data_IF_828857984540
#
_entry.id   IF_828857984540
#
_cell.length_a   1.000
_cell.length_b   1.000
_cell.length_c   1.000
_cell.angle_alpha   90.00
_cell.angle_beta   90.00
_cell.angle_gamma   90.00
#
_symmetry.space_group_name_H-M   'P 1'
#
loop_
_entity.id
_entity.type
_entity.pdbx_description
1 polymer ?
#
# COMPACT_ATOMS: atom_id res chain seq x y z
N UNK A 1 -33.17 -9.42 -8.69
CA UNK A 1 -33.47 -9.41 -7.45
C UNK A 1 -34.06 -10.31 -6.19
N UNK A 2 -32.70 -10.37 -5.41
CA UNK A 2 -33.62 -11.37 -3.99
C UNK A 2 -34.38 -11.55 -3.72
N UNK A 3 -34.61 -12.07 -2.94
CA UNK A 3 -36.11 -12.41 -1.67
C UNK A 3 -35.51 -13.58 -1.10
N UNK A 4 -35.21 -13.38 0.60
CA UNK A 4 -35.54 -14.14 1.26
C UNK A 4 -36.39 -13.77 2.57
N UNK A 5 -37.48 -15.40 2.49
CA UNK A 5 -38.29 -15.38 3.17
C UNK A 5 -37.92 -16.01 4.45
N UNK A 6 -38.05 -15.28 5.66
CA UNK A 6 -37.51 -15.88 7.21
C UNK A 6 -38.00 -16.82 7.98
N UNK A 7 -37.06 -17.47 8.78
CA UNK A 7 -37.37 -18.01 9.76
C UNK A 7 -37.50 -17.26 11.04
N UNK A 8 -38.76 -17.50 12.24
CA UNK A 8 -39.13 -16.63 12.89
C UNK A 8 -38.33 -15.75 14.10
N UNK A 9 -37.14 -16.07 14.43
CA UNK A 9 -36.30 -15.86 15.28
C UNK A 9 -34.96 -15.72 14.68
N UNK A 10 -34.68 -14.98 13.88
CA UNK A 10 -33.15 -14.47 13.04
C UNK A 10 -33.53 -13.36 12.46
N UNK A 11 -32.94 -12.38 12.94
CA UNK A 11 -32.62 -10.83 12.00
C UNK A 11 -31.84 -10.63 11.17
N UNK A 12 -32.52 -10.40 9.86
CA UNK A 12 -32.03 -9.74 8.93
C UNK A 12 -30.58 -9.43 8.82
N UNK A 13 -30.43 -8.89 9.97
CA UNK A 13 -28.77 -8.85 10.18
C UNK A 13 -27.81 -10.58 10.44
N UNK A 14 -28.37 -11.23 11.28
CA UNK A 14 -27.65 -12.02 11.78
C UNK A 14 -27.47 -13.39 10.68
N UNK A 15 -28.61 -13.01 9.65
CA UNK A 15 -28.98 -14.02 7.99
C UNK A 15 -27.90 -13.52 7.62
N UNK A 16 -27.74 -12.44 7.03
CA UNK A 16 -26.69 -11.74 6.52
C UNK A 16 -25.09 -11.37 6.62
N UNK A 17 -24.51 -11.46 8.04
CA UNK A 17 -23.44 -12.13 8.95
C UNK A 17 -23.58 -13.57 8.33
N UNK A 18 -24.45 -14.34 8.63
CA UNK A 18 -23.68 -15.80 8.53
C UNK A 18 -23.74 -16.29 7.12
N UNK A 19 -24.64 -15.53 6.33
CA UNK A 19 -23.86 -15.79 5.15
C UNK A 19 -22.43 -14.80 4.51
N UNK A 20 -22.03 -14.32 4.28
CA UNK A 20 -20.89 -13.40 4.57
C UNK A 20 -19.97 -14.49 5.17
N UNK A 21 -20.15 -14.92 6.61
CA UNK A 21 -19.07 -16.00 7.40
C UNK A 21 -18.92 -17.04 6.25
N UNK A 22 -20.07 -17.59 5.66
CA UNK A 22 -19.75 -19.10 4.65
C UNK A 22 -19.70 -18.74 3.56
N UNK A 23 -19.25 -17.55 3.09
CA UNK A 23 -18.73 -17.06 1.86
C UNK A 23 -17.33 -17.12 1.77
N UNK A 24 -16.55 -16.66 3.32
CA UNK A 24 -15.18 -16.94 3.51
C UNK A 24 -14.84 -18.01 4.05
N UNK A 25 -15.43 -18.77 4.31
CA UNK A 25 -14.65 -20.08 4.77
C UNK A 25 -15.68 -21.03 3.93
N UNK A 26 -14.30 -22.12 3.73
CA UNK A 26 -15.18 -22.78 2.10
C UNK A 26 -15.28 -23.97 3.04
N UNK A 27 -15.25 -24.37 3.99
CA UNK A 27 -15.41 -25.68 4.64
C UNK A 27 -16.98 -25.56 5.66
N UNK A 28 -17.26 -24.20 5.64
CA UNK A 28 -18.74 -23.73 6.48
C UNK A 28 -19.79 -24.75 5.54
N UNK A 29 -20.56 -24.94 6.47
CA UNK A 29 -21.72 -25.56 5.69
C UNK A 29 -22.84 -24.62 4.83
N UNK A 30 -23.64 -24.78 4.08
CA UNK A 30 -24.83 -24.34 3.22
C UNK A 30 -25.44 -23.10 4.30
N UNK A 31 -25.73 -21.72 4.39
CA UNK A 31 -26.71 -21.50 5.69
C UNK A 31 -27.84 -22.15 5.30
N UNK A 32 -28.66 -22.87 6.32
CA UNK A 32 -29.90 -22.81 5.82
C UNK A 32 -30.95 -21.87 5.62
N UNK A 33 -31.30 -21.63 4.51
CA UNK A 33 -33.06 -20.74 4.09
C UNK A 33 -31.93 -20.44 2.38
N UNK A 34 -30.65 -20.75 2.46
CA UNK A 34 -30.42 -20.13 0.73
C UNK A 34 -31.13 -21.45 -0.22
N UNK A 35 -32.36 -20.88 -0.70
CA UNK A 35 -33.04 -21.12 -1.87
C UNK A 35 -32.63 -20.66 -3.00
N UNK A 36 -32.82 -21.54 -4.49
CA UNK A 36 -32.55 -20.48 -5.53
C UNK A 36 -33.34 -20.87 -6.51
N UNK A 37 -34.06 -19.59 -7.08
CA UNK A 37 -35.46 -19.26 -7.76
C UNK A 37 -35.43 -20.51 -8.99
N UNK A 38 -34.43 -21.32 -9.82
CA UNK A 38 -34.66 -21.58 -11.06
C UNK A 38 -33.62 -22.94 -11.27
N UNK A 39 -33.15 -23.69 -10.18
CA UNK A 39 -32.23 -24.61 -9.93
C UNK A 39 -32.05 -25.47 -8.39
N UNK A 40 -32.44 -27.00 -8.80
CA UNK A 40 -32.63 -27.99 -7.26
C UNK A 40 -31.63 -27.76 -6.82
N UNK A 41 -30.26 -27.15 -6.88
CA UNK A 41 -29.59 -27.14 -6.12
C UNK A 41 -28.94 -26.31 -6.02
N UNK A 42 -28.86 -25.46 -4.58
CA UNK A 42 -28.83 -24.69 -4.16
C UNK A 42 -27.16 -24.63 -3.87
N UNK A 43 -26.41 -25.29 -3.26
CA UNK A 43 -24.87 -26.29 -3.02
C UNK A 43 -24.15 -25.73 -4.35
N UNK A 44 -24.62 -26.06 -5.42
CA UNK A 44 -23.66 -25.77 -6.72
C UNK A 44 -23.87 -24.37 -6.86
N UNK A 45 -24.58 -23.69 -7.07
CA UNK A 45 -24.11 -21.90 -6.99
C UNK A 45 -23.94 -20.90 -5.54
N UNK A 46 -24.23 -21.75 -4.63
CA UNK A 46 -23.02 -21.26 -3.50
C UNK A 46 -21.66 -21.17 -3.76
N UNK A 47 -21.56 -22.88 -4.16
CA UNK A 47 -19.90 -22.98 -4.72
C UNK A 47 -19.62 -21.78 -5.93
N UNK A 48 -20.39 -21.95 -6.65
CA UNK A 48 -19.86 -20.49 -8.05
C UNK A 48 -19.82 -18.99 -7.11
N UNK A 49 -20.26 -19.01 -6.46
CA UNK A 49 -20.60 -18.07 -5.96
C UNK A 49 -19.04 -17.50 -5.18
N UNK A 50 -18.98 -18.67 -4.10
CA UNK A 50 -17.16 -18.63 -3.55
C UNK A 50 -16.46 -18.37 -4.36
N UNK A 51 -16.52 -19.14 -5.56
CA UNK A 51 -15.32 -19.52 -6.22
C UNK A 51 -14.87 -17.99 -7.32
N UNK A 52 -16.41 -17.41 -7.36
CA UNK A 52 -16.11 -16.26 -7.99
C UNK A 52 -15.74 -14.85 -7.18
N UNK A 53 -16.09 -15.10 -5.49
CA UNK A 53 -15.30 -14.12 -4.89
C UNK A 53 -13.96 -14.46 -4.54
N UNK A 54 -13.50 -15.59 -4.61
CA UNK A 54 -12.00 -16.20 -4.07
C UNK A 54 -10.72 -16.01 -5.52
N UNK A 55 -11.76 -15.80 -6.44
CA UNK A 55 -10.96 -15.62 -8.03
C UNK A 55 -11.24 -14.03 -8.23
N UNK A 56 -11.89 -13.03 -8.06
CA UNK A 56 -12.23 -11.92 -7.48
C UNK A 56 -11.15 -11.15 -6.51
N UNK A 57 -11.13 -11.94 -5.62
CA UNK A 57 -9.52 -11.13 -4.41
C UNK A 57 -8.47 -11.34 -4.77
N UNK A 58 -8.48 -12.70 -5.72
CA UNK A 58 -6.80 -12.69 -6.54
C UNK A 58 -6.80 -11.94 -7.43
N UNK A 59 -7.33 -11.78 -8.29
CA UNK A 59 -7.57 -10.40 -9.05
C UNK A 59 -7.21 -8.95 -8.62
N UNK A 60 -8.36 -8.75 -7.64
CA UNK A 60 -7.69 -7.43 -6.74
C UNK A 60 -6.28 -7.21 -5.97
N UNK A 61 -5.81 -8.66 -5.74
CA UNK A 61 -4.75 -8.29 -4.93
C UNK A 61 -3.49 -8.07 -6.65
N UNK A 62 -3.38 -9.10 -7.11
CA UNK A 62 -2.72 -9.42 -8.43
C UNK A 62 -2.62 -7.58 -8.88
N UNK A 63 -3.88 -7.09 -9.71
CA UNK A 63 -4.09 -5.14 -10.25
C UNK A 63 -3.26 -4.81 -8.66
N UNK A 64 -3.09 -4.76 -7.59
CA UNK A 64 -2.89 -4.15 -6.58
C UNK A 64 -1.20 -4.66 -6.11
N UNK A 65 -0.75 -5.74 -6.80
CA UNK A 65 0.11 -5.80 -6.50
C UNK A 65 1.19 -6.28 -7.51
N UNK A 66 1.24 -6.00 -8.85
CA UNK A 66 1.75 -6.66 -10.17
C UNK A 66 3.20 -6.50 -10.44
N UNK A 67 4.66 -5.71 -9.55
CA UNK A 67 5.41 -6.42 -9.39
C UNK A 67 5.80 -7.12 -8.37
N UNK A 68 5.06 -7.43 -7.43
CA UNK A 68 5.15 -8.30 -6.79
C UNK A 68 5.05 -9.77 -7.66
N UNK A 69 3.55 -9.65 -8.54
CA UNK A 69 3.75 -10.81 -9.17
C UNK A 69 4.45 -11.08 -10.12
N UNK A 70 5.36 -9.76 -11.12
CA UNK A 70 6.25 -10.18 -11.64
C UNK A 70 7.68 -10.62 -11.34
N UNK A 71 8.14 -11.07 -10.11
CA UNK A 71 9.08 -10.98 -9.63
C UNK A 71 9.01 -12.52 -9.05
N UNK A 72 7.80 -13.04 -8.50
CA UNK A 72 7.17 -14.63 -8.22
C UNK A 72 6.32 -15.21 -9.15
N UNK A 73 6.22 -14.97 -10.07
CA UNK A 73 5.62 -14.79 -11.45
C UNK A 73 3.98 -15.38 -11.17
N UNK A 74 3.38 -15.69 -11.91
CA UNK A 74 1.92 -15.71 -11.74
C UNK A 74 1.26 -17.04 -10.79
N UNK A 75 1.76 -17.94 -11.28
CA UNK A 75 1.13 -19.60 -10.32
C UNK A 75 1.81 -19.30 -8.68
N UNK A 76 2.56 -18.89 -8.63
CA UNK A 76 3.54 -18.29 -7.20
C UNK A 76 2.65 -17.19 -6.79
N UNK A 77 2.22 -16.53 -7.49
CA UNK A 77 1.22 -15.23 -6.80
C UNK A 77 -0.27 -15.50 -6.59
N UNK A 78 -0.78 -16.80 -7.22
CA UNK A 78 -1.91 -17.33 -7.39
C UNK A 78 -2.00 -18.43 -6.37
N UNK A 79 -0.69 -18.67 -5.45
CA UNK A 79 -0.50 -19.63 -4.41
C UNK A 79 -0.79 -18.73 -3.27
N UNK A 80 0.23 -18.00 -3.38
CA UNK A 80 0.42 -16.79 -2.34
C UNK A 80 -1.02 -15.91 -1.79
N UNK A 81 -1.69 -15.10 -2.71
CA UNK A 81 -3.39 -15.04 -2.94
C UNK A 81 -3.95 -16.11 -1.79
N UNK A 82 -3.83 -16.94 -2.52
CA UNK A 82 -4.54 -17.92 -2.44
C UNK A 82 -4.59 -18.61 -0.61
N UNK A 83 -2.87 -18.57 -0.05
CA UNK A 83 -3.00 -18.80 1.14
C UNK A 83 -3.10 -17.41 2.05
N UNK A 84 -3.43 -16.06 1.42
CA UNK A 84 -3.07 -14.50 2.19
C UNK A 84 -4.60 -14.89 2.33
N UNK A 85 -5.66 -14.99 1.36
CA UNK A 85 -6.99 -14.90 1.56
C UNK A 85 -7.85 -15.42 2.62
N UNK A 86 -7.02 -17.29 2.63
CA UNK A 86 -7.68 -17.96 3.60
C UNK A 86 -7.54 -17.31 5.01
N UNK A 87 -6.19 -16.64 5.83
CA UNK A 87 -5.90 -16.51 6.79
C UNK A 87 -6.14 -15.16 7.01
N UNK A 88 -6.65 -14.09 6.05
CA UNK A 88 -7.07 -13.00 6.09
C UNK A 88 -8.46 -12.54 5.13
N UNK A 89 -9.96 -13.06 5.88
CA UNK A 89 -10.49 -13.04 4.52
C UNK A 89 -10.95 -11.44 4.97
N UNK A 90 -11.23 -10.86 3.57
CA UNK A 90 -11.81 -9.47 3.64
C UNK A 90 -13.03 -8.96 4.82
N UNK A 91 -13.14 -8.01 5.55
CA UNK A 91 -13.88 -7.53 6.98
C UNK A 91 -14.95 -6.55 5.63
N UNK A 92 -14.64 -5.97 4.92
CA UNK A 92 -15.44 -4.97 4.23
C UNK A 92 -15.83 -5.49 2.81
N UNK A 93 -16.98 -5.02 1.62
CA UNK A 93 -16.70 -5.31 0.44
C UNK A 93 -15.93 -4.18 -0.45
N UNK A 94 -15.35 -3.07 0.23
CA UNK A 94 -14.37 -2.17 -0.41
C UNK A 94 -13.00 -3.15 0.01
N UNK A 95 -12.82 -3.03 -1.17
CA UNK A 95 -11.17 -3.96 -1.27
C UNK A 95 -10.19 -2.57 -1.54
N UNK A 96 -10.52 -1.69 -1.43
CA UNK A 96 -9.42 -0.58 -1.81
C UNK A 96 -7.90 -0.91 -0.47
N UNK A 97 -8.29 -1.04 0.47
CA UNK A 97 -7.17 -1.56 1.71
C UNK A 97 -6.79 -2.98 1.76
N UNK A 98 -7.99 -4.10 1.10
CA UNK A 98 -7.40 -5.10 1.00
C UNK A 98 -6.13 -5.86 0.45
N UNK A 99 -5.25 -6.75 1.02
CA UNK A 99 -4.00 -6.53 1.10
C UNK A 99 -2.86 -5.83 1.53
N UNK A 100 -3.14 -4.41 2.77
CA UNK A 100 -2.52 -4.05 3.42
C UNK A 100 -1.54 -4.96 4.31
N UNK A 101 -2.32 -5.75 4.88
CA UNK A 101 -1.28 -6.90 5.65
C UNK A 101 -0.62 -7.50 4.99
N UNK A 102 -0.75 -7.44 3.42
CA UNK A 102 -0.04 -9.29 2.97
C UNK A 102 2.02 -8.61 3.13
N UNK A 103 2.58 -7.65 2.94
CA UNK A 103 3.61 -7.80 3.51
C UNK A 103 4.25 -8.24 4.59
N UNK A 104 3.33 -8.17 5.90
CA UNK A 104 3.18 -9.09 6.98
C UNK A 104 3.37 -10.48 6.96
N UNK A 105 2.45 -10.57 5.97
CA UNK A 105 1.96 -12.27 5.91
C UNK A 105 3.22 -12.90 5.49
N UNK A 106 3.59 -12.35 3.89
CA UNK A 106 5.18 -12.78 3.29
C UNK A 106 6.24 -12.88 4.44
N UNK A 107 6.43 -11.79 4.77
CA UNK A 107 7.09 -12.29 5.93
C UNK A 107 7.48 -13.76 6.89
N UNK A 108 6.69 -14.17 7.14
CA UNK A 108 6.23 -15.25 7.62
C UNK A 108 5.77 -16.52 6.71
N UNK A 109 5.48 -15.98 5.33
CA UNK A 109 5.76 -17.14 4.95
C UNK A 109 6.79 -17.73 3.93
N UNK A 110 6.89 -19.23 4.45
CA UNK A 110 8.22 -19.90 4.38
C UNK A 110 8.58 -20.49 2.53
N UNK A 111 7.56 -20.46 2.11
CA UNK A 111 7.73 -20.43 0.39
C UNK A 111 8.59 -18.97 -0.19
N UNK A 112 8.58 -18.13 0.66
CA UNK A 112 9.21 -16.71 -0.05
C UNK A 112 10.15 -16.35 0.89
N UNK A 113 10.69 -16.93 1.74
CA UNK A 113 11.72 -17.10 2.08
C UNK A 113 13.11 -16.56 1.83
N UNK A 114 13.41 -17.29 0.77
CA UNK A 114 14.22 -16.41 -0.24
C UNK A 114 14.88 -15.04 -0.31
N UNK A 115 13.30 -14.50 -0.70
CA UNK A 115 12.87 -13.37 -1.49
C UNK A 115 13.08 -12.35 -0.51
N UNK A 116 14.02 -12.19 0.15
CA UNK A 116 13.69 -10.97 1.59
C UNK A 116 13.79 -10.03 0.99
N UNK A 117 13.81 -9.52 0.03
CA UNK A 117 13.42 -7.98 -0.45
C UNK A 117 11.41 -7.77 -0.55
N UNK A 118 11.28 -9.39 -0.63
CA UNK A 118 9.42 -9.34 -1.17
C UNK A 118 8.53 -8.59 -0.20
N UNK A 119 8.64 -8.50 0.49
CA UNK A 119 7.78 -7.71 1.53
C UNK A 119 8.33 -6.13 1.64
N UNK A 120 9.21 -5.70 1.04
CA UNK A 120 9.13 -4.13 1.18
C UNK A 120 8.86 -3.31 -0.24
N UNK A 121 9.03 -4.83 -1.22
CA UNK A 121 8.49 -4.50 -2.80
C UNK A 121 6.87 -4.21 -2.73
N UNK A 122 6.13 -5.33 -1.51
CA UNK A 122 5.01 -5.27 -1.19
C UNK A 122 4.55 -3.95 -0.53
N UNK A 123 4.98 -3.55 0.12
CA UNK A 123 4.86 -2.43 0.99
C UNK A 123 5.02 -0.84 0.30
N UNK A 124 6.17 -0.92 -0.54
CA UNK A 124 6.28 0.12 -1.52
C UNK A 124 4.50 0.36 -2.88
N UNK A 125 4.19 -0.96 -3.14
CA UNK A 125 3.01 -1.17 -3.87
C UNK A 125 1.77 -0.72 -3.00
N UNK A 126 1.69 -1.17 -1.70
CA UNK A 126 0.89 -0.97 -0.83
C UNK A 126 0.46 0.76 -0.85
N UNK A 127 1.51 1.57 -0.68
CA UNK A 127 2.59 3.07 -0.54
C UNK A 127 1.67 3.65 -1.69
N UNK A 128 1.97 3.16 -2.49
CA UNK A 128 1.51 3.60 -4.08
C UNK A 128 -0.11 3.56 -4.68
N UNK A 129 -0.69 2.21 -3.78
CA UNK A 129 -2.68 1.85 -3.94
C UNK A 129 -3.06 3.53 -3.10
N UNK A 130 -2.36 3.49 -1.36
CA UNK A 130 -2.41 4.17 -0.69
C UNK A 130 -2.90 6.19 -1.22
N UNK A 131 -1.70 6.18 -1.78
CA UNK A 131 -1.08 7.83 -2.42
C UNK A 131 -2.12 7.88 -3.51
N UNK A 132 -2.58 6.81 -4.34
CA UNK A 132 -3.46 6.73 -5.21
C UNK A 132 -5.10 7.56 -4.90
N UNK A 133 -4.98 7.09 -3.44
CA UNK A 133 -6.71 7.33 -3.03
C UNK A 133 -6.55 8.29 -1.94
N UNK A 134 -5.63 8.68 -1.73
CA UNK A 134 -5.41 10.06 -0.87
C UNK A 134 -6.31 11.40 -1.22
N UNK A 135 -6.59 11.89 -0.32
CA UNK A 135 -6.80 13.77 -0.39
C UNK A 135 -6.11 14.34 -1.14
N UNK A 136 -7.12 15.13 -2.17
CA UNK A 136 -6.52 15.53 -3.27
C UNK A 136 -6.34 16.85 -2.52
N UNK A 137 -4.61 17.88 -2.61
CA UNK A 137 -4.61 19.04 -2.24
C UNK A 137 -3.11 19.75 -2.97
N UNK A 138 -3.47 21.33 -2.88
CA UNK A 138 -2.37 21.35 -3.80
C UNK A 138 -0.55 21.35 -3.19
N UNK A 139 -0.10 21.70 -3.59
CA UNK A 139 1.38 21.63 -2.60
C UNK A 139 2.01 23.14 -2.76
N UNK A 140 2.24 23.05 -1.93
CA UNK A 140 3.22 24.46 -1.22
C UNK A 140 4.10 25.34 -2.47
N UNK A 141 3.20 26.65 -2.71
CA UNK A 141 3.87 27.33 -3.49
C UNK A 141 5.78 27.77 -3.41
N UNK A 142 6.49 27.15 -3.64
CA UNK A 142 7.91 27.59 -3.31
C UNK A 142 8.42 29.00 -3.09
N UNK A 143 7.54 30.10 -3.72
CA UNK A 143 7.42 31.51 -3.28
C UNK A 143 7.06 31.75 -1.73
N UNK A 144 6.53 31.19 -1.16
CA UNK A 144 5.99 31.21 0.07
C UNK A 144 7.48 31.18 1.23
N UNK A 145 8.26 29.91 0.56
CA UNK A 145 9.46 30.24 1.70
C UNK A 145 10.30 31.20 1.25
N UNK A 146 10.43 31.98 0.34
CA UNK A 146 10.80 33.16 -0.14
C UNK A 146 10.39 34.42 0.67
N UNK A 147 9.34 34.24 1.55
CA UNK A 147 9.31 35.28 1.98
C UNK A 147 9.46 34.84 3.78
N UNK A 148 9.85 34.04 3.73
CA UNK A 148 10.50 33.29 5.46
C UNK A 148 11.51 34.22 5.97
N UNK A 149 11.77 35.42 6.89
CA UNK A 149 12.42 35.87 7.43
C UNK A 149 14.05 34.70 7.70
N UNK A 150 15.18 35.10 6.95
CA UNK A 150 16.24 34.13 6.80
C UNK A 150 16.81 33.78 8.44
N UNK A 151 16.43 34.77 9.48
CA UNK A 151 16.77 34.29 11.12
C UNK A 151 15.94 32.84 12.03
N UNK A 152 14.52 33.00 10.74
CA UNK A 152 13.24 32.30 11.35
C UNK A 152 13.78 30.63 10.45
N UNK A 153 14.16 30.50 9.43
CA UNK A 153 13.81 29.61 8.08
C UNK A 153 14.16 28.20 8.89
N UNK A 154 14.57 28.13 9.86
CA UNK A 154 15.24 26.79 10.32
C UNK A 154 14.43 26.65 11.58
N UNK A 155 13.06 27.71 12.05
CA UNK A 155 11.91 27.13 12.91
C UNK A 155 10.90 26.71 12.13
N UNK A 156 10.70 26.73 10.62
CA UNK A 156 9.35 26.34 10.26
C UNK A 156 9.13 25.09 10.46
N UNK A 157 7.47 24.40 10.32
CA UNK A 157 7.59 23.32 9.89
C UNK A 157 6.19 23.19 9.10
N UNK A 158 6.22 22.20 8.45
CA UNK A 158 5.56 21.90 7.20
C UNK A 158 4.28 21.01 7.59
N UNK A 159 3.30 21.33 6.72
CA UNK A 159 2.11 20.66 6.61
C UNK A 159 2.75 19.47 5.41
N UNK A 160 2.37 17.92 5.64
CA UNK A 160 2.83 17.08 4.57
C UNK A 160 1.29 16.79 3.86
N UNK A 161 1.61 16.89 2.48
CA UNK A 161 0.75 15.85 1.53
C UNK A 161 -0.06 14.69 2.12
N UNK A 162 -1.34 14.95 2.26
CA UNK A 162 -2.14 13.47 2.68
C UNK A 162 -1.53 12.20 1.82
N UNK A 163 -0.71 12.55 0.33
CA UNK A 163 -0.62 11.28 0.04
C UNK A 163 0.79 10.51 0.46
N UNK A 164 1.52 11.49 1.24
CA UNK A 164 3.43 11.06 1.62
C UNK A 164 3.52 9.72 1.84
N UNK A 165 3.50 8.70 1.43
CA UNK A 165 4.70 7.87 1.92
C UNK A 165 5.58 7.71 1.86
N UNK A 166 6.47 7.36 2.66
CA UNK A 166 7.84 6.97 3.14
C UNK A 166 7.70 5.55 3.48
N UNK A 167 8.80 4.98 2.61
CA UNK A 167 9.65 3.15 3.16
C UNK A 167 11.45 3.76 3.41
N UNK A 168 11.64 3.09 3.90
CA UNK A 168 12.98 2.69 3.70
C UNK A 168 13.54 1.03 4.40
N UNK A 169 14.26 0.55 3.23
CA UNK A 169 14.79 -0.69 2.67
C UNK A 169 16.11 -1.07 2.88
N UNK A 170 16.68 -1.89 3.48
CA UNK A 170 17.82 -2.67 3.78
C UNK A 170 18.17 -3.45 2.17
N UNK A 171 17.09 -3.13 1.31
CA UNK A 171 17.22 -3.42 -0.40
C UNK A 171 17.15 -2.34 -1.27
N UNK A 172 17.50 -2.73 -2.47
CA UNK A 172 17.43 -1.71 -3.38
C UNK A 172 15.79 -1.79 -4.27
N UNK A 173 15.15 -1.52 -2.75
CA UNK A 173 13.83 -1.34 -3.59
C UNK A 173 13.06 -0.86 -4.52
N UNK A 174 12.95 0.48 -4.63
CA UNK A 174 12.96 1.58 -5.74
C UNK A 174 13.40 0.72 -6.88
N UNK A 175 14.71 0.28 -7.13
CA UNK A 175 15.53 -0.06 -8.84
C UNK A 175 15.26 -1.21 -9.14
N UNK A 176 14.58 -2.29 -7.35
CA UNK A 176 13.79 -3.74 -7.95
C UNK A 176 12.26 -3.52 -8.79
N UNK A 177 11.36 -2.35 -7.29
CA UNK A 177 10.15 -2.29 -7.98
C UNK A 177 10.38 -1.92 -9.57
N UNK A 178 10.94 -0.72 -10.00
CA UNK A 178 10.70 -0.31 -11.08
C UNK A 178 11.05 -1.09 -12.39
N UNK A 179 12.19 -2.03 -12.13
CA UNK A 179 12.28 -2.93 -13.18
C UNK A 179 11.56 -4.42 -13.23
N UNK A 180 10.34 -4.12 -12.12
CA UNK A 180 9.48 -5.42 -12.01
C UNK A 180 7.93 -4.58 -12.25
N UNK A 181 8.08 -3.08 -12.59
CA UNK A 181 6.57 -2.82 -13.16
C UNK A 181 7.05 -2.39 -14.63
N UNK A 182 8.14 -2.64 -15.17
CA UNK A 182 8.32 -1.98 -16.42
C UNK A 182 8.40 -0.23 -16.57
N UNK A 183 8.91 0.11 -15.36
CA UNK A 183 9.55 1.60 -15.28
C UNK A 183 11.05 1.65 -15.85
N UNK A 184 12.16 0.40 -15.80
CA UNK A 184 12.94 0.15 -16.03
C UNK A 184 13.51 -1.09 -16.58
N UNK A 185 14.23 -1.50 -17.86
CA UNK A 185 14.66 -2.42 -17.81
C UNK A 185 15.51 -3.32 -16.99
N UNK A 186 14.83 -4.82 -16.75
CA UNK A 186 15.90 -5.75 -15.85
C UNK A 186 17.39 -5.84 -16.43
N UNK A 187 18.21 -5.21 -15.40
CA UNK A 187 19.72 -5.88 -15.15
C UNK A 187 20.18 -6.02 -13.88
N UNK A 188 21.32 -6.27 -13.75
CA UNK A 188 22.07 -6.47 -12.65
C UNK A 188 21.90 -5.27 -11.48
N UNK A 189 21.59 -5.72 -10.54
CA UNK A 189 21.40 -4.60 -9.44
C UNK A 189 23.35 -4.99 -8.43
N UNK A 190 24.51 -4.60 -9.42
CA UNK A 190 25.23 -3.76 -8.29
C UNK A 190 25.83 -2.46 -8.07
N UNK A 191 26.11 -2.26 -6.86
CA UNK A 191 26.04 -2.72 -5.78
C UNK A 191 24.70 -2.84 -5.00
N UNK A 192 24.69 -4.00 -4.10
CA UNK A 192 23.27 -4.83 -3.63
C UNK A 192 23.33 -3.24 -2.60
N UNK A 193 22.36 -2.07 -2.60
CA UNK A 193 22.48 -1.26 -0.95
C UNK A 193 20.79 -0.81 -1.25
N UNK A 194 20.53 -0.43 0.41
CA UNK A 194 19.58 -0.04 0.71
C UNK A 194 19.14 1.12 0.12
N UNK A 195 17.82 1.41 -0.66
CA UNK A 195 17.54 2.40 -1.00
C UNK A 195 15.69 3.06 0.02
N UNK A 196 16.13 4.12 0.35
CA UNK A 196 15.05 4.99 0.67
C UNK A 196 13.95 5.38 -0.24
N UNK A 197 12.88 5.03 -0.11
CA UNK A 197 11.72 5.67 -0.83
C UNK A 197 10.26 6.81 -0.84
N UNK A 198 10.74 7.49 -1.75
CA UNK A 198 9.38 8.64 -1.10
C UNK A 198 8.26 8.12 -2.34
N UNK A 199 6.97 8.29 -1.97
CA UNK A 199 5.81 7.87 -3.06
C UNK A 199 4.87 9.13 -2.60
N UNK A 200 4.52 9.64 -3.95
CA UNK A 200 3.48 11.02 -3.63
C UNK A 200 2.38 11.06 -5.25
N UNK A 201 1.47 11.70 -4.83
CA UNK A 201 0.52 11.66 -5.47
C UNK A 201 0.22 13.41 -5.52
N UNK A 202 1.02 14.42 -5.62
CA UNK A 202 1.00 16.19 -6.02
C UNK A 202 0.11 16.54 -6.84
N UNK A 203 0.09 15.80 -8.06
CA UNK A 203 -1.15 16.38 -9.61
C UNK A 203 -1.34 15.16 -10.24
N UNK A 204 -2.38 14.56 -9.02
CA UNK A 204 -3.20 13.35 -9.73
C UNK A 204 -2.29 11.83 -10.14
N UNK A 205 -1.48 12.17 -10.46
CA UNK A 205 -0.47 10.75 -11.06
C UNK A 205 0.33 10.42 -9.72
N UNK A 206 0.81 9.36 -9.61
CA UNK A 206 1.55 8.78 -7.99
C UNK A 206 3.08 8.50 -8.59
N UNK A 207 3.27 9.52 -7.99
CA UNK A 207 5.35 9.15 -8.07
C UNK A 207 5.64 8.58 -7.06
N UNK A 208 6.70 7.51 -7.49
CA UNK A 208 7.59 7.17 -6.84
C UNK A 208 9.22 7.48 -6.90
N UNK A 209 9.79 7.64 -6.14
CA UNK A 209 11.65 8.14 -6.51
C UNK A 209 12.16 7.88 -5.03
N UNK A 210 13.33 7.52 -5.47
CA UNK A 210 14.73 6.65 -4.45
C UNK A 210 15.08 8.44 -4.03
N UNK A 211 14.99 8.32 -2.31
CA UNK A 211 15.82 9.49 -1.87
C UNK A 211 16.88 9.14 -1.42
N UNK A 212 17.70 10.56 -1.86
CA UNK A 212 18.64 10.73 -1.35
C UNK A 212 19.50 10.20 0.04
N UNK A 213 20.61 10.42 0.64
CA UNK A 213 21.04 9.58 1.58
C UNK A 213 20.60 11.03 2.72
N UNK A 214 20.03 10.48 3.75
CA UNK A 214 19.24 11.09 4.98
C UNK A 214 17.59 11.73 4.66
N UNK A 215 17.16 11.27 3.64
CA UNK A 215 16.13 11.78 2.88
C UNK A 215 14.91 11.25 3.72
N UNK A 216 14.95 9.99 3.83
CA UNK A 216 13.61 9.51 4.36
C UNK A 216 13.55 10.08 6.29
N UNK A 217 14.64 10.26 6.74
CA UNK A 217 15.12 10.59 7.98
C UNK A 217 14.60 12.10 8.69
N UNK A 218 14.64 12.70 7.15
CA UNK A 218 14.55 14.18 7.16
C UNK A 218 12.88 14.89 6.74
N UNK A 219 12.53 14.14 5.66
CA UNK A 219 10.91 13.93 5.64
C UNK A 219 10.29 13.17 6.72
N UNK A 220 10.59 12.25 7.14
CA UNK A 220 9.91 11.63 8.55
C UNK A 220 9.49 12.67 9.67
N UNK A 221 10.72 13.61 10.05
CA UNK A 221 10.74 14.82 10.94
C UNK A 221 9.84 15.42 10.51
N UNK A 222 10.17 16.06 9.75
CA UNK A 222 8.89 17.30 8.89
C UNK A 222 7.71 16.92 8.66
N UNK A 223 7.35 15.37 8.61
CA UNK A 223 6.21 14.92 8.53
C UNK A 223 5.25 14.87 10.22
N UNK A 224 6.42 14.50 10.86
CA UNK A 224 5.76 14.48 12.22
C UNK A 224 5.49 16.14 12.67
N UNK A 225 5.94 17.28 12.57
CA UNK A 225 5.74 18.39 12.54
C UNK A 225 6.64 18.87 12.98
N UNK A 226 8.25 17.99 12.61
CA UNK A 226 9.38 19.39 13.28
C UNK A 226 9.86 20.44 12.26
N UNK A 227 10.62 20.99 13.02
CA UNK A 227 11.14 22.10 12.41
C UNK A 227 12.38 22.06 11.33
N UNK A 228 12.32 22.84 10.94
CA UNK A 228 13.41 22.66 9.34
C UNK A 228 15.49 22.18 9.83
N UNK A 229 15.47 22.98 10.76
CA UNK A 229 16.38 22.65 11.78
C UNK A 229 17.03 21.33 12.21
N UNK A 230 15.74 20.88 12.87
CA UNK A 230 15.62 19.46 13.89
C UNK A 230 15.76 18.52 13.11
N UNK A 231 14.81 18.69 11.59
CA UNK A 231 14.59 17.42 10.85
C UNK A 231 15.98 17.45 9.96
N UNK A 232 16.82 18.97 9.90
CA UNK A 232 18.37 18.53 8.70
C UNK A 232 19.32 17.60 10.14
N UNK A 233 18.87 18.23 11.42
CA UNK A 233 19.89 18.12 12.56
C UNK A 233 19.94 15.97 12.57
N UNK A 234 18.16 15.69 12.83
CA UNK A 234 18.11 14.24 12.22
C UNK A 234 18.58 13.62 11.08
N UNK A 235 18.74 14.81 10.07
CA UNK A 235 18.95 13.97 8.78
C UNK A 235 21.03 13.70 8.83
N UNK A 236 21.33 14.35 9.24
CA UNK A 236 22.37 14.37 9.31
C UNK A 236 23.23 13.18 10.53
N UNK A 237 22.22 13.05 11.54
CA UNK A 237 22.81 11.74 12.72
C UNK A 237 22.67 10.63 11.90
N UNK A 238 21.41 10.28 11.10
CA UNK A 238 21.43 9.55 10.14
C UNK A 238 22.35 9.09 9.25
N UNK A 239 22.30 10.02 8.47
CA UNK A 239 23.45 10.34 7.44
C UNK A 239 24.99 11.10 7.48
N UNK A 240 26.06 10.98 7.06
CA UNK A 240 26.93 11.73 6.89
C UNK A 240 26.87 12.72 5.54
N UNK A 241 26.37 11.65 4.86
CA UNK A 241 26.44 12.41 3.16
C UNK A 241 25.09 13.15 2.97
N UNK A 242 23.91 13.19 3.87
CA UNK A 242 23.08 14.22 3.68
C UNK A 242 23.24 15.78 3.53
N UNK A 243 22.65 16.14 2.44
CA UNK A 243 22.78 17.29 1.98
C UNK A 243 21.55 18.21 2.11
N UNK A 244 21.29 19.46 2.78
CA UNK A 244 19.65 19.49 3.13
C UNK A 244 19.38 20.25 1.51
N UNK A 245 20.44 21.14 0.49
CA UNK A 245 19.65 21.74 -0.33
C UNK A 245 19.14 20.96 -1.22
N UNK A 246 19.90 19.71 -1.43
CA UNK A 246 19.82 18.45 -2.36
C UNK A 246 18.17 17.97 -1.97
N UNK A 247 17.94 17.33 -0.81
CA UNK A 247 16.45 17.23 0.24
C UNK A 247 15.68 18.13 -0.06
N UNK A 248 15.76 19.40 -0.09
CA UNK A 248 15.15 20.34 0.45
C UNK A 248 14.37 20.33 -1.25
N UNK A 249 15.25 20.88 -1.78
CA UNK A 249 14.50 21.22 -2.83
C UNK A 249 14.09 19.77 -4.20
N UNK A 250 14.50 18.62 -4.13
CA UNK A 250 13.80 17.31 -4.18
C UNK A 250 12.77 17.66 -3.49
N UNK A 251 11.86 17.81 -2.14
CA UNK A 251 11.21 18.12 -1.41
C UNK A 251 10.03 18.84 -2.15
N UNK A 252 10.23 19.86 -2.34
CA UNK A 252 9.46 20.94 -3.15
C UNK A 252 8.98 20.46 -4.84
N UNK A 253 10.02 20.24 -5.44
CA UNK A 253 10.06 19.75 -6.43
C UNK A 253 9.01 18.79 -6.43
N UNK A 254 8.94 17.79 -5.88
CA UNK A 254 7.78 16.50 -5.64
C UNK A 254 6.57 16.94 -5.00
N UNK A 255 6.23 18.37 -4.89
CA UNK A 255 5.13 18.46 -4.36
C UNK A 255 4.78 17.92 -2.80
N UNK A 256 5.78 17.49 -1.37
CA UNK A 256 5.98 16.71 -0.21
C UNK A 256 5.21 17.41 0.81
N UNK A 257 5.14 18.66 0.36
CA UNK A 257 4.36 20.14 1.53
C UNK A 257 3.24 20.51 0.81
N UNK A 258 2.17 20.82 1.48
CA UNK A 258 0.61 21.83 1.27
C UNK A 258 1.02 23.38 2.32
N UNK A 259 1.70 23.70 3.03
CA UNK A 259 1.51 24.76 3.83
C UNK A 259 2.46 24.84 4.79
N UNK A 260 3.30 25.64 5.19
CA UNK A 260 4.59 26.14 6.46
C UNK A 260 3.81 26.92 7.36
N UNK A 261 4.27 27.04 8.67
CA UNK A 261 3.83 27.67 9.59
C UNK A 261 5.46 27.48 10.52
#
# INVERSE_FOLDING_TARGET
MMSVFPSPSDTAAAQQTRFADALRNSDAPIPEGVAAWNDPAPARRFAVYRNNVASSLRGALAARFPATQAIVGEDFFAGLAAAFIAAHPPRSPLLLDYGDTLAGFVEQFEPAAELTYLSDVIRLEALRSKAYHAEDSAPLDPAELAQVDPDRIGLIRFAPHPSLGLLRSAHPVVTIWAMNSGEQDLAPIEPWRGEDALVIRPQMIVELRRLPPGGAAFLAALAAGETLGDAAEAALTDSLEFDLTINLAGALQSGVFTAIS
#
